data_IF_520411897791
#
_entry.id   IF_520411897791
#
_cell.length_a   1.000
_cell.length_b   1.000
_cell.length_c   1.000
_cell.angle_alpha   90.00
_cell.angle_beta   90.00
_cell.angle_gamma   90.00
#
_symmetry.space_group_name_H-M   'P 1'
#
loop_
_entity.id
_entity.type
_entity.pdbx_description
1 polymer ?
#
# COMPACT_ATOMS: atom_id res chain seq x y z
N UNK A 1 51.29 2.92 -1.01
CA UNK A 1 51.34 4.32 -1.35
C UNK A 1 49.34 4.27 -0.87
N UNK A 2 48.45 4.76 -0.22
CA UNK A 2 47.27 4.73 -0.11
C UNK A 2 46.83 6.19 -0.69
N UNK A 3 45.82 6.17 -1.34
CA UNK A 3 45.18 7.43 -1.44
C UNK A 3 43.75 7.15 -0.32
N UNK A 4 43.40 8.46 0.68
CA UNK A 4 42.31 8.35 1.35
C UNK A 4 41.38 8.82 1.16
N UNK A 5 40.21 8.22 1.49
CA UNK A 5 38.83 9.14 2.14
C UNK A 5 38.19 9.02 0.55
N UNK A 6 37.03 7.35 0.55
CA UNK A 6 35.85 7.47 -0.13
C UNK A 6 35.33 7.38 1.04
N UNK A 7 34.53 8.69 1.61
CA UNK A 7 33.56 9.09 1.99
C UNK A 7 31.96 8.02 2.33
N UNK A 8 31.93 7.35 3.22
CA UNK A 8 31.03 6.51 3.71
C UNK A 8 29.89 7.51 3.48
N UNK A 9 28.95 8.12 2.76
CA UNK A 9 27.49 8.52 2.98
C UNK A 9 26.59 7.53 3.45
N UNK A 10 26.86 7.62 4.54
CA UNK A 10 25.53 6.60 5.62
C UNK A 10 24.55 7.87 5.21
N UNK A 11 24.25 7.91 3.88
CA UNK A 11 23.01 8.40 3.87
C UNK A 11 21.91 7.46 3.85
N UNK A 12 21.51 7.04 5.22
CA UNK A 12 19.81 6.92 5.48
C UNK A 12 18.76 7.35 4.71
N UNK A 13 18.40 6.15 3.89
CA UNK A 13 16.98 7.06 3.21
C UNK A 13 15.99 7.03 3.96
N UNK A 14 15.51 8.02 4.57
CA UNK A 14 13.96 8.64 4.12
C UNK A 14 13.11 7.86 4.59
N UNK A 15 12.48 7.86 5.35
CA UNK A 15 10.72 7.32 5.30
C UNK A 15 9.88 8.39 4.70
N UNK A 16 10.68 9.23 4.48
CA UNK A 16 9.88 10.55 3.48
C UNK A 16 10.05 10.14 2.03
N UNK A 17 10.55 9.13 1.18
CA UNK A 17 10.67 8.62 -0.09
C UNK A 17 9.31 7.26 -0.12
N UNK A 18 9.27 6.35 1.04
CA UNK A 18 8.44 5.42 0.68
C UNK A 18 6.65 5.90 0.66
N UNK A 19 5.99 6.55 1.21
CA UNK A 19 4.97 7.36 1.14
C UNK A 19 4.88 8.26 -0.43
N UNK A 20 5.92 8.58 -0.70
CA UNK A 20 6.02 9.14 -2.45
C UNK A 20 6.02 8.08 -3.24
N UNK A 21 6.34 7.10 -3.07
CA UNK A 21 7.01 5.91 -3.84
C UNK A 21 5.71 4.83 -3.98
N UNK A 22 5.15 4.49 -2.80
CA UNK A 22 3.42 4.20 -2.90
C UNK A 22 2.34 5.24 -3.60
N UNK A 23 2.61 6.28 -3.19
CA UNK A 23 2.05 7.33 -4.23
C UNK A 23 1.58 6.84 -5.95
N UNK A 24 2.94 7.31 -6.24
CA UNK A 24 3.28 7.18 -7.89
C UNK A 24 3.28 5.33 -7.97
N UNK A 25 3.01 4.54 -7.26
CA UNK A 25 2.69 3.35 -7.35
C UNK A 25 1.30 3.05 -7.78
N UNK A 26 0.48 3.42 -6.47
CA UNK A 26 -1.18 3.81 -6.81
C UNK A 26 -1.41 4.30 -7.98
N UNK A 27 -1.11 5.50 -8.07
CA UNK A 27 -0.85 5.76 -9.68
C UNK A 27 -0.87 5.58 -10.99
N UNK A 28 0.03 4.74 -10.79
CA UNK A 28 0.41 3.64 -12.20
C UNK A 28 -0.38 2.58 -12.08
N UNK A 29 -0.59 2.33 -10.97
CA UNK A 29 -1.60 1.29 -11.15
C UNK A 29 -3.09 1.49 -11.43
N UNK A 30 -3.90 2.53 -10.99
CA UNK A 30 -5.02 2.98 -11.60
C UNK A 30 -4.76 3.49 -12.91
N UNK A 31 -4.00 3.84 -13.34
CA UNK A 31 -3.42 4.13 -15.14
C UNK A 31 -3.51 2.85 -15.36
N UNK A 32 -3.02 1.74 -15.36
CA UNK A 32 -3.15 0.27 -15.87
C UNK A 32 -4.35 0.00 -15.75
N UNK A 33 -5.12 0.00 -15.10
CA UNK A 33 -6.31 -0.29 -14.66
C UNK A 33 -7.92 0.71 -15.76
N UNK A 34 -7.21 1.67 -15.63
CA UNK A 34 -8.29 2.51 -16.74
C UNK A 34 -7.76 2.15 -17.91
N UNK A 35 -6.45 1.79 -18.73
CA UNK A 35 -6.29 1.24 -19.98
C UNK A 35 -6.99 -0.09 -20.16
N UNK A 36 -7.01 -0.93 -19.57
CA UNK A 36 -7.78 -2.07 -19.20
C UNK A 36 -9.12 -2.29 -19.57
N UNK A 37 -9.63 -1.62 -18.67
CA UNK A 37 -11.30 -1.24 -18.83
C UNK A 37 -11.76 -0.45 -20.21
N UNK A 38 -10.96 0.20 -20.59
CA UNK A 38 -11.44 1.29 -22.24
C UNK A 38 -11.23 0.24 -23.39
N UNK A 39 -10.24 -0.97 -22.87
CA UNK A 39 -9.93 -2.06 -24.37
C UNK A 39 -10.36 -3.12 -24.08
N UNK A 40 -10.96 -3.45 -22.96
CA UNK A 40 -12.02 -4.41 -22.70
C UNK A 40 -12.78 -4.92 -21.69
N UNK A 41 -13.94 -4.44 -22.23
CA UNK A 41 -14.98 -4.67 -21.19
C UNK A 41 -15.13 -6.06 -20.45
N UNK A 42 -14.73 -6.26 -20.79
CA UNK A 42 -14.13 -8.26 -19.70
C UNK A 42 -13.84 -8.09 -18.69
N UNK A 43 -12.88 -6.81 -18.40
CA UNK A 43 -12.58 -6.74 -16.64
C UNK A 43 -13.37 -6.29 -15.82
N UNK A 44 -14.24 -5.16 -16.59
CA UNK A 44 -15.39 -4.27 -15.37
C UNK A 44 -15.98 -5.11 -14.59
N UNK A 45 -16.56 -6.48 -14.78
CA UNK A 45 -17.20 -7.46 -14.25
C UNK A 45 -16.20 -7.90 -12.67
N UNK A 46 -14.70 -7.95 -13.04
CA UNK A 46 -13.78 -8.50 -12.51
C UNK A 46 -13.37 -7.12 -11.21
N UNK A 47 -13.03 -6.18 -11.84
CA UNK A 47 -12.83 -5.21 -10.73
C UNK A 47 -13.72 -4.95 -10.03
N UNK A 48 -14.97 -5.42 -10.32
CA UNK A 48 -16.05 -4.69 -9.38
C UNK A 48 -16.42 -5.71 -8.68
N UNK A 49 -16.03 -6.89 -8.69
CA UNK A 49 -16.05 -8.13 -7.71
C UNK A 49 -14.72 -8.10 -6.42
N UNK A 50 -13.66 -7.14 -7.10
CA UNK A 50 -12.46 -6.95 -6.18
C UNK A 50 -13.06 -5.75 -5.53
N UNK A 51 -13.54 -4.88 -5.90
CA UNK A 51 -14.23 -3.69 -4.70
C UNK A 51 -15.21 -4.49 -3.84
N UNK A 52 -16.14 -5.11 -3.83
CA UNK A 52 -16.72 -6.17 -2.89
C UNK A 52 -16.41 -6.96 -2.48
N UNK A 53 -15.29 -7.73 -2.43
CA UNK A 53 -14.04 -8.49 -1.75
C UNK A 53 -13.14 -7.67 -0.98
N UNK A 54 -12.47 -6.48 -1.28
CA UNK A 54 -12.15 -5.08 -0.74
C UNK A 54 -12.96 -5.01 0.36
N UNK A 55 -14.09 -4.37 0.22
CA UNK A 55 -14.83 -3.83 1.37
C UNK A 55 -15.48 -4.69 2.47
N UNK A 56 -15.81 -6.22 2.01
CA UNK A 56 -16.02 -7.35 3.17
C UNK A 56 -14.66 -7.19 3.81
N UNK A 57 -13.96 -7.23 3.40
CA UNK A 57 -12.24 -7.69 4.08
C UNK A 57 -12.00 -6.17 5.13
N UNK A 58 -12.15 -5.33 4.59
CA UNK A 58 -11.82 -4.22 5.18
C UNK A 58 -13.23 -4.07 6.25
N UNK A 59 -14.75 -4.08 6.45
CA UNK A 59 -15.58 -4.47 7.13
C UNK A 59 -15.12 -5.02 8.27
N UNK A 60 -14.62 -6.72 7.88
CA UNK A 60 -13.99 -7.49 8.93
C UNK A 60 -12.58 -7.19 10.08
N UNK A 61 -12.01 -6.19 9.60
CA UNK A 61 -10.88 -5.51 9.92
C UNK A 61 -11.49 -4.16 10.76
N UNK A 62 -12.57 -3.70 10.47
CA UNK A 62 -13.27 -3.31 11.27
C UNK A 62 -13.77 -3.64 12.27
N UNK A 63 -14.19 -4.49 12.38
CA UNK A 63 -14.81 -5.32 13.31
C UNK A 63 -13.86 -6.71 14.63
N UNK A 64 -12.60 -6.52 13.97
CA UNK A 64 -11.70 -6.77 14.65
C UNK A 64 -11.29 -5.77 15.24
N UNK A 65 -10.68 -4.53 14.66
CA UNK A 65 -10.41 -3.51 15.54
C UNK A 65 -11.02 -2.94 16.53
N UNK A 66 -12.73 -2.89 16.27
CA UNK A 66 -13.93 -2.69 17.29
C UNK A 66 -13.53 -3.58 18.48
N UNK A 67 -13.69 -4.70 18.01
CA UNK A 67 -12.97 -5.92 19.22
C UNK A 67 -12.07 -5.76 20.09
N UNK A 68 -11.11 -5.06 19.14
CA UNK A 68 -9.93 -5.03 20.17
C UNK A 68 -9.74 -3.65 21.01
N UNK A 69 -10.87 -2.97 20.95
CA UNK A 69 -10.81 -1.58 22.01
C UNK A 69 -11.92 -2.33 23.31
N UNK A 70 -12.44 -3.28 23.24
CA UNK A 70 -12.63 -4.05 24.18
C UNK A 70 -11.93 -4.80 25.20
N UNK A 71 -10.48 -4.97 24.55
CA UNK A 71 -9.70 -5.76 25.31
C UNK A 71 -9.44 -5.17 26.48
N UNK A 72 -9.35 -5.31 27.80
CA UNK A 72 -8.36 -5.05 28.82
C UNK A 72 -6.83 -4.45 28.52
N UNK A 73 -6.53 -3.66 28.92
CA UNK A 73 -4.97 -3.21 28.53
C UNK A 73 -4.40 -4.07 28.86
N UNK A 74 -3.39 -5.04 28.71
CA UNK A 74 -2.85 -6.13 29.64
C UNK A 74 -1.46 -5.40 29.96
N UNK A 75 -1.62 -4.81 31.24
CA UNK A 75 -0.76 -4.57 31.93
C UNK A 75 0.98 -5.36 31.58
N UNK A 76 2.19 -5.02 31.36
CA UNK A 76 3.29 -5.40 30.81
C UNK A 76 3.56 -6.72 31.71
#
# INVERSE_FOLDING_TARGET
MVPPGAVSFGASPCKVDQSLSQHLRIMSCLQAIAILLEKNDAYLPIFLRLEKELEIEQAKRDTIERARRYLPRQPH
#
